data_IF_344694285623
#
_entry.id   IF_344694285623
#
_cell.length_a   1.000
_cell.length_b   1.000
_cell.length_c   1.000
_cell.angle_alpha   90.00
_cell.angle_beta   90.00
_cell.angle_gamma   90.00
#
_symmetry.space_group_name_H-M   'P 1'
#
loop_
_entity.id
_entity.type
_entity.pdbx_description
1 polymer ?
#
# COMPACT_ATOMS: atom_id res chain seq x y z
N UNK A 1 5.00 18.22 22.50
CA UNK A 1 4.97 19.28 23.91
C UNK A 1 3.46 18.43 24.20
N UNK A 2 3.41 18.18 26.11
CA UNK A 2 2.02 17.58 26.48
C UNK A 2 1.60 18.76 26.23
N UNK A 3 -0.05 18.56 26.01
CA UNK A 3 -1.21 19.38 25.95
C UNK A 3 -1.40 19.85 27.63
N UNK A 4 -1.82 20.82 27.98
CA UNK A 4 -2.39 21.44 29.15
C UNK A 4 -3.24 21.18 29.75
N UNK A 5 -3.13 21.20 31.28
CA UNK A 5 -3.98 20.21 32.03
C UNK A 5 -5.73 20.40 31.83
N UNK A 6 -6.31 19.52 31.67
CA UNK A 6 -7.69 19.28 31.49
C UNK A 6 -8.52 20.42 32.47
N UNK A 7 -8.24 20.52 33.87
CA UNK A 7 -8.76 21.24 34.63
C UNK A 7 -7.71 22.32 35.54
N UNK A 8 -8.42 23.43 35.26
CA UNK A 8 -7.20 24.47 36.31
C UNK A 8 -6.53 24.01 37.70
N UNK A 9 -5.33 23.80 37.71
CA UNK A 9 -4.35 23.20 38.53
C UNK A 9 -4.27 22.11 38.49
N UNK A 10 -4.62 20.96 37.36
CA UNK A 10 -4.29 19.71 37.10
C UNK A 10 -2.88 19.13 36.39
N UNK A 11 -2.48 18.43 36.12
CA UNK A 11 -1.62 18.03 36.08
C UNK A 11 -1.48 18.03 34.36
N UNK A 12 -0.57 18.23 33.84
CA UNK A 12 -0.25 18.03 32.28
C UNK A 12 -1.05 17.09 31.44
N UNK A 13 -1.65 17.28 30.53
CA UNK A 13 -2.07 16.01 30.10
C UNK A 13 -0.87 14.94 29.28
N UNK A 14 -1.30 13.66 28.77
CA UNK A 14 -0.37 12.68 28.16
C UNK A 14 -0.58 12.73 26.70
N UNK A 15 0.99 12.78 26.04
CA UNK A 15 0.48 12.66 23.95
C UNK A 15 0.71 11.21 24.19
N UNK A 16 -0.39 10.46 23.59
CA UNK A 16 -0.08 9.31 23.02
C UNK A 16 -1.06 9.20 21.38
N UNK A 17 0.52 8.39 20.75
CA UNK A 17 0.46 8.52 19.56
C UNK A 17 0.24 6.51 19.18
N UNK A 18 -0.92 6.68 18.53
CA UNK A 18 -1.08 5.17 18.16
C UNK A 18 -0.54 5.15 16.27
N UNK A 19 0.60 4.35 16.26
CA UNK A 19 1.29 4.35 15.04
C UNK A 19 1.53 2.92 14.43
N UNK A 20 2.21 2.51 13.32
CA UNK A 20 2.06 1.36 12.51
C UNK A 20 3.39 1.20 12.95
N UNK A 21 4.23 0.12 12.25
CA UNK A 21 5.47 -0.58 12.12
C UNK A 21 6.25 1.02 11.75
N UNK A 22 6.18 1.84 10.98
CA UNK A 22 6.67 3.60 10.45
C UNK A 22 7.51 3.89 11.95
N UNK A 23 7.02 3.81 13.23
CA UNK A 23 7.71 4.14 14.45
C UNK A 23 8.57 3.62 14.80
N UNK A 24 8.51 2.58 14.20
CA UNK A 24 10.02 1.29 14.73
C UNK A 24 11.27 1.79 14.12
N UNK A 25 11.28 2.01 12.79
CA UNK A 25 12.67 2.54 12.18
C UNK A 25 12.88 4.34 11.68
N UNK A 26 11.32 4.53 10.86
CA UNK A 26 11.69 5.31 10.01
C UNK A 26 11.35 6.75 10.64
N UNK A 27 10.79 7.38 11.96
CA UNK A 27 10.17 8.52 12.94
C UNK A 27 10.58 8.44 14.19
N UNK A 28 11.58 9.13 14.58
CA UNK A 28 11.94 9.13 16.12
C UNK A 28 10.90 10.41 16.32
N UNK A 29 10.24 10.77 17.62
CA UNK A 29 9.33 10.71 18.31
C UNK A 29 10.06 11.70 19.70
N UNK A 30 10.29 12.86 19.92
CA UNK A 30 10.51 12.80 20.95
C UNK A 30 9.78 12.74 22.46
N UNK A 31 10.27 12.36 23.42
CA UNK A 31 9.70 12.17 24.82
C UNK A 31 8.89 11.08 25.01
N UNK A 32 8.79 9.96 24.34
CA UNK A 32 8.91 9.08 24.15
C UNK A 32 9.47 8.43 25.50
N UNK A 33 8.56 7.60 26.78
CA UNK A 33 9.15 6.92 27.37
C UNK A 33 8.06 6.07 27.75
N UNK A 34 7.58 5.72 27.34
CA UNK A 34 6.36 4.45 27.02
C UNK A 34 6.22 3.56 25.88
N UNK A 35 6.46 2.55 25.83
CA UNK A 35 5.59 1.89 24.12
C UNK A 35 4.86 0.72 24.98
N UNK A 36 3.76 0.49 24.27
CA UNK A 36 2.96 -1.08 24.49
C UNK A 36 2.81 -1.30 23.21
N UNK A 37 3.41 -3.08 23.08
CA UNK A 37 3.64 -3.15 21.85
C UNK A 37 2.89 -4.63 21.80
N UNK A 38 1.83 -4.65 21.21
CA UNK A 38 0.75 -5.77 20.77
C UNK A 38 1.35 -7.23 20.06
N UNK A 39 3.02 -6.73 19.81
CA UNK A 39 3.89 -8.13 19.28
C UNK A 39 3.07 -8.53 17.59
N UNK A 40 2.83 -7.48 16.76
CA UNK A 40 1.77 -7.73 15.81
C UNK A 40 2.39 -6.39 14.86
N UNK A 41 2.38 -6.68 13.09
CA UNK A 41 2.66 -5.77 12.30
C UNK A 41 1.30 -6.55 10.64
N UNK A 42 1.46 -5.89 10.08
CA UNK A 42 0.88 -5.99 8.79
C UNK A 42 2.31 -6.33 7.98
N UNK A 43 2.10 -7.61 7.54
CA UNK A 43 3.29 -8.03 6.30
C UNK A 43 2.53 -8.52 4.68
N UNK A 44 3.44 -8.40 3.86
CA UNK A 44 2.90 -8.72 2.65
C UNK A 44 3.52 -10.22 2.68
N UNK A 45 2.58 -11.20 2.43
CA UNK A 45 2.99 -12.41 2.07
C UNK A 45 2.50 -13.34 0.47
N UNK A 46 3.29 -13.42 -0.24
CA UNK A 46 3.45 -13.83 -1.33
C UNK A 46 3.21 -15.81 -1.20
N UNK A 47 1.99 -16.07 -2.37
CA UNK A 47 1.82 -17.49 -2.29
C UNK A 47 2.21 -17.75 -4.27
N UNK A 48 3.14 -18.69 -4.62
CA UNK A 48 3.88 -18.37 -6.10
C UNK A 48 2.87 -19.37 -6.87
N UNK A 49 2.01 -20.35 -5.86
CA UNK A 49 1.06 -21.63 -6.62
C UNK A 49 -0.06 -20.90 -6.99
N UNK A 50 -0.64 -20.10 -6.58
CA UNK A 50 -1.97 -19.69 -6.61
C UNK A 50 -1.82 -18.17 -6.90
N UNK A 51 -0.66 -17.23 -7.24
CA UNK A 51 -0.30 -16.00 -7.59
C UNK A 51 -0.98 -15.33 -6.66
N UNK A 52 -0.89 -15.04 -5.70
CA UNK A 52 -1.93 -13.93 -4.86
C UNK A 52 -0.83 -13.33 -3.84
N UNK A 53 -0.55 -12.30 -3.87
CA UNK A 53 -0.53 -11.42 -2.46
C UNK A 53 -1.29 -11.12 -1.64
N UNK A 54 -0.92 -11.40 -0.39
CA UNK A 54 -1.93 -10.56 0.68
C UNK A 54 -1.08 -10.48 1.60
N UNK A 55 -1.84 -8.44 2.64
CA UNK A 55 -1.27 -8.20 3.25
C UNK A 55 -2.06 -8.79 4.53
N UNK A 56 -1.19 -9.67 5.59
CA UNK A 56 -1.87 -10.38 6.41
C UNK A 56 -1.18 -9.41 8.00
N UNK A 57 -1.70 -9.85 8.75
CA UNK A 57 -1.48 -9.40 10.10
C UNK A 57 -0.97 -10.59 11.16
N UNK A 58 0.03 -10.35 11.06
CA UNK A 58 1.54 -11.49 11.70
C UNK A 58 2.24 -11.01 13.29
N UNK A 59 2.94 -12.14 13.31
CA UNK A 59 3.76 -12.10 14.55
C UNK A 59 4.93 -11.08 14.03
N UNK A 60 5.17 -10.08 15.01
CA UNK A 60 6.80 -9.22 14.61
C UNK A 60 7.67 -10.48 15.09
N UNK A 61 8.84 -9.98 15.02
CA UNK A 61 10.08 -10.47 15.27
C UNK A 61 11.01 -10.15 16.31
N UNK A 62 11.82 -10.95 17.11
CA UNK A 62 12.46 -10.31 18.08
C UNK A 62 13.32 -8.96 18.19
N UNK A 63 13.66 -9.14 16.94
CA UNK A 63 14.74 -7.84 16.32
C UNK A 63 13.94 -6.55 16.65
N UNK A 64 12.66 -6.99 15.78
CA UNK A 64 11.70 -5.48 15.92
C UNK A 64 11.34 -5.15 16.92
N UNK A 65 10.81 -6.48 17.74
CA UNK A 65 10.49 -6.17 19.34
C UNK A 65 11.51 -5.17 20.18
N UNK A 66 12.59 -6.00 20.43
CA UNK A 66 13.24 -5.11 20.43
C UNK A 66 13.83 -3.49 20.08
N UNK A 67 13.63 -2.94 18.70
CA UNK A 67 13.29 -1.97 18.08
C UNK A 67 12.49 -0.91 18.78
N UNK A 68 11.14 -1.48 18.88
CA UNK A 68 10.05 -0.94 19.61
C UNK A 68 10.20 -0.46 21.26
N UNK A 69 10.64 -1.54 22.08
CA UNK A 69 11.09 -1.39 23.10
C UNK A 69 12.30 -0.29 23.11
N UNK A 70 13.21 -0.06 22.33
CA UNK A 70 14.40 0.66 22.20
C UNK A 70 13.46 2.30 22.35
N UNK A 71 12.98 2.31 21.62
CA UNK A 71 11.71 3.88 21.51
C UNK A 71 11.81 4.92 22.79
N UNK A 72 11.51 3.74 23.88
CA UNK A 72 11.43 4.07 25.48
C UNK A 72 12.20 4.63 25.87
N UNK A 73 13.62 4.09 25.51
CA UNK A 73 14.51 4.48 26.01
C UNK A 73 15.29 5.73 25.51
N UNK A 74 15.32 6.29 24.74
CA UNK A 74 16.09 7.41 24.04
C UNK A 74 16.27 8.26 24.64
N UNK A 75 15.69 8.82 25.37
CA UNK A 75 15.53 10.34 25.80
C UNK A 75 16.09 10.23 27.45
N UNK A 76 15.45 9.07 27.66
CA UNK A 76 15.29 8.72 29.50
C UNK A 76 14.95 7.25 29.63
N UNK A 77 15.49 7.02 30.45
CA UNK A 77 14.81 5.34 31.38
C UNK A 77 13.46 5.32 30.92
N UNK A 78 12.79 4.37 29.91
CA UNK A 78 11.48 4.08 30.09
C UNK A 78 10.89 2.88 30.17
N UNK A 79 9.87 2.73 29.81
CA UNK A 79 9.12 1.05 30.13
C UNK A 79 8.89 0.78 28.69
N UNK A 80 9.01 -0.76 28.29
CA UNK A 80 7.98 -0.93 27.47
C UNK A 80 7.07 -2.21 28.07
N UNK A 81 5.79 -2.47 27.44
CA UNK A 81 4.88 -3.49 27.82
C UNK A 81 4.47 -4.02 26.48
N UNK A 82 4.69 -5.38 26.70
CA UNK A 82 4.57 -6.10 25.56
C UNK A 82 3.46 -7.01 26.06
N UNK A 83 2.55 -7.11 25.11
CA UNK A 83 0.99 -7.56 25.32
C UNK A 83 1.14 -9.33 24.98
N UNK A 84 1.95 -9.86 25.33
CA UNK A 84 2.70 -11.51 25.03
C UNK A 84 3.68 -11.44 25.78
N UNK A 85 3.43 -13.16 26.42
CA UNK A 85 4.29 -13.69 27.28
C UNK A 85 5.78 -13.55 26.74
N UNK A 86 6.64 -13.75 28.05
CA UNK A 86 7.94 -13.90 27.88
C UNK A 86 8.14 -15.28 27.10
N UNK A 87 7.72 -16.56 27.47
CA UNK A 87 7.82 -17.53 26.70
C UNK A 87 7.69 -17.22 25.35
N UNK A 88 6.20 -16.50 24.85
CA UNK A 88 6.21 -16.21 23.30
C UNK A 88 7.20 -15.30 23.16
N UNK A 89 7.82 -14.84 23.31
CA UNK A 89 8.71 -14.08 23.07
C UNK A 89 9.90 -14.48 22.63
N UNK A 90 10.37 -15.72 23.57
CA UNK A 90 11.58 -16.34 23.17
C UNK A 90 11.46 -17.55 22.62
N UNK A 91 9.90 -18.04 22.32
CA UNK A 91 10.08 -19.49 21.70
C UNK A 91 9.56 -19.33 20.39
N UNK A 92 8.41 -18.42 20.31
CA UNK A 92 7.16 -18.44 18.99
C UNK A 92 8.12 -17.24 18.15
N UNK A 93 8.53 -16.19 18.94
CA UNK A 93 8.45 -15.20 17.68
C UNK A 93 10.03 -15.88 16.89
N UNK A 94 10.30 -15.40 16.04
CA UNK A 94 11.05 -15.33 14.93
C UNK A 94 12.33 -14.65 15.42
N UNK A 95 13.59 -14.55 14.94
CA UNK A 95 14.72 -14.01 15.25
C UNK A 95 14.76 -12.50 14.66
N UNK A 96 14.50 -12.74 13.25
CA UNK A 96 14.64 -11.66 12.39
C UNK A 96 13.35 -11.88 11.26
N UNK A 97 13.10 -10.49 10.83
CA UNK A 97 11.76 -10.48 9.80
C UNK A 97 12.76 -11.32 8.26
N UNK A 98 12.05 -12.13 7.37
CA UNK A 98 12.47 -12.03 5.93
C UNK A 98 12.60 -10.76 5.66
N UNK A 99 13.30 -10.62 4.44
CA UNK A 99 13.58 -10.06 3.46
C UNK A 99 12.03 -9.63 2.65
N UNK A 100 12.18 -9.02 2.52
CA UNK A 100 10.70 -7.83 1.31
C UNK A 100 10.87 -9.13 0.02
N UNK A 101 12.03 -9.13 -0.64
CA UNK A 101 12.35 -10.30 -1.83
C UNK A 101 11.92 -11.86 -1.67
N UNK A 102 11.91 -12.04 -0.42
CA UNK A 102 11.46 -13.41 -0.20
C UNK A 102 9.65 -13.83 -0.41
N UNK A 103 9.27 -12.54 -0.21
CA UNK A 103 7.57 -12.34 0.57
C UNK A 103 6.70 -11.74 -0.33
N UNK A 104 7.25 -10.70 -1.80
CA UNK A 104 6.49 -10.48 -2.49
C UNK A 104 6.49 -10.65 -3.76
N UNK A 105 4.93 -10.56 -4.71
CA UNK A 105 5.52 -10.47 -6.22
C UNK A 105 6.81 -10.20 -6.52
N UNK A 106 7.40 -10.56 -7.73
CA UNK A 106 8.52 -10.26 -8.41
C UNK A 106 8.47 -9.48 -9.46
N UNK A 107 6.94 -9.86 -10.03
CA UNK A 107 6.95 -9.25 -11.70
C UNK A 107 7.45 -7.59 -12.16
N UNK A 108 6.91 -7.04 -10.58
CA UNK A 108 7.58 -5.62 -11.48
C UNK A 108 9.34 -5.32 -11.01
N UNK A 109 9.82 -6.05 -9.99
CA UNK A 109 11.14 -6.25 -9.72
C UNK A 109 11.83 -6.86 -11.22
N UNK A 110 11.15 -7.66 -11.60
CA UNK A 110 12.07 -8.83 -13.08
C UNK A 110 12.04 -7.50 -14.19
N UNK A 111 10.48 -6.94 -13.90
CA UNK A 111 10.69 -5.48 -15.27
C UNK A 111 11.65 -4.79 -15.36
N UNK A 112 11.57 -4.03 -14.09
CA UNK A 112 12.60 -3.29 -13.69
C UNK A 112 14.08 -3.74 -14.22
N UNK A 113 14.92 -4.97 -13.32
CA UNK A 113 16.03 -5.85 -13.82
C UNK A 113 15.94 -5.77 -15.46
N UNK A 114 15.68 -6.75 -15.73
CA UNK A 114 15.03 -6.26 -17.50
C UNK A 114 15.17 -5.12 -18.09
N UNK A 115 14.73 -3.88 -17.55
CA UNK A 115 15.32 -2.55 -18.26
C UNK A 115 16.49 -2.11 -18.13
N UNK A 116 17.13 -2.36 -16.97
CA UNK A 116 18.57 -2.21 -16.75
C UNK A 116 19.76 -3.32 -17.65
N UNK A 117 18.79 -4.18 -18.50
CA UNK A 117 19.94 -4.63 -19.11
C UNK A 117 20.43 -6.45 -18.04
N UNK A 118 19.92 -6.38 -17.36
CA UNK A 118 20.53 -7.63 -16.74
C UNK A 118 19.71 -8.98 -17.45
N UNK A 119 20.40 -9.76 -17.83
CA UNK A 119 20.16 -10.79 -18.79
C UNK A 119 20.19 -11.91 -18.02
N UNK A 120 20.64 -12.45 -17.22
CA UNK A 120 20.56 -13.30 -16.37
C UNK A 120 19.97 -12.88 -14.91
N UNK A 121 18.87 -13.22 -14.97
CA UNK A 121 18.44 -13.04 -13.58
C UNK A 121 18.47 -14.23 -12.79
N UNK A 122 18.77 -15.69 -12.92
CA UNK A 122 19.13 -16.58 -11.86
C UNK A 122 20.47 -16.66 -11.46
N UNK A 123 21.73 -16.07 -11.90
CA UNK A 123 22.39 -15.79 -11.24
C UNK A 123 23.16 -13.90 -10.88
N UNK A 124 22.09 -13.24 -10.97
CA UNK A 124 21.81 -12.04 -10.74
C UNK A 124 22.48 -12.35 -8.72
N UNK A 125 23.14 -11.21 -8.56
CA UNK A 125 23.94 -11.58 -7.21
C UNK A 125 23.41 -10.58 -5.87
N UNK A 126 21.80 -11.45 -6.24
CA UNK A 126 21.30 -11.19 -4.91
C UNK A 126 21.47 -11.70 -3.78
N UNK A 127 21.55 -10.87 -2.42
CA UNK A 127 22.34 -11.00 -1.02
C UNK A 127 21.21 -12.16 -0.94
N UNK A 128 19.74 -11.99 -1.05
CA UNK A 128 19.25 -13.17 -0.07
C UNK A 128 18.36 -13.68 -1.55
N UNK A 129 18.66 -14.47 -2.52
CA UNK A 129 18.08 -14.99 -3.38
C UNK A 129 16.14 -15.20 -3.41
N UNK A 130 15.45 -15.04 -4.13
CA UNK A 130 14.29 -15.79 -3.85
C UNK A 130 14.22 -17.03 -4.45
N UNK A 131 13.05 -17.61 -4.05
CA UNK A 131 12.46 -19.14 -4.44
C UNK A 131 12.77 -19.23 -6.10
N UNK A 132 13.07 -20.04 -7.07
CA UNK A 132 13.38 -20.33 -8.55
C UNK A 132 11.71 -19.99 -8.92
N UNK A 133 11.19 -21.34 -8.11
CA UNK A 133 9.74 -21.32 -8.84
C UNK A 133 8.71 -19.43 -8.61
N UNK A 134 9.25 -18.27 -7.70
CA UNK A 134 8.52 -17.12 -7.75
C UNK A 134 8.98 -16.64 -8.60
N UNK A 135 10.59 -16.72 -9.26
CA UNK A 135 11.56 -15.64 -10.53
C UNK A 135 10.88 -16.15 -11.57
N UNK A 136 10.48 -17.60 -11.76
CA UNK A 136 9.70 -18.07 -13.03
C UNK A 136 8.28 -17.79 -13.07
N UNK A 137 7.63 -17.48 -11.81
CA UNK A 137 6.24 -16.75 -12.27
C UNK A 137 5.87 -15.50 -12.72
N UNK A 138 7.21 -14.67 -12.28
CA UNK A 138 7.14 -13.53 -12.35
C UNK A 138 7.56 -13.06 -14.00
N UNK A 139 8.54 -14.20 -14.31
CA UNK A 139 8.66 -14.71 -15.86
C UNK A 139 7.66 -14.89 -17.06
N UNK A 140 6.98 -15.42 -16.25
CA UNK A 140 5.53 -16.03 -17.13
C UNK A 140 4.30 -14.68 -17.18
N UNK A 141 4.22 -14.38 -15.70
CA UNK A 141 3.30 -12.98 -15.78
C UNK A 141 3.37 -12.08 -17.06
N UNK A 142 5.13 -11.60 -17.08
CA UNK A 142 5.10 -10.29 -17.93
C UNK A 142 5.14 -11.02 -19.10
N UNK A 143 5.57 -12.26 -19.66
CA UNK A 143 5.35 -12.84 -20.90
C UNK A 143 3.89 -12.98 -21.39
N UNK A 144 2.98 -13.14 -20.45
CA UNK A 144 1.52 -12.83 -20.91
C UNK A 144 1.27 -11.84 -20.67
N UNK A 145 1.82 -10.80 -19.91
CA UNK A 145 1.53 -9.66 -20.70
C UNK A 145 2.22 -8.95 -21.45
N UNK A 146 2.20 -9.30 -22.23
CA UNK A 146 3.73 -9.42 -23.34
C UNK A 146 4.72 -7.88 -23.27
N UNK A 147 5.05 -8.18 -21.80
CA UNK A 147 6.10 -7.37 -21.70
C UNK A 147 7.36 -7.98 -21.92
N UNK A 148 7.66 -8.99 -21.91
CA UNK A 148 8.52 -10.12 -22.64
C UNK A 148 8.22 -10.53 -23.41
N UNK A 149 9.30 -11.43 -24.65
CA UNK A 149 8.86 -11.97 -25.27
C UNK A 149 9.56 -13.62 -24.99
N UNK A 150 9.46 -14.36 -25.67
CA UNK A 150 9.52 -16.42 -25.84
C UNK A 150 10.77 -16.06 -25.26
N UNK A 151 11.59 -15.41 -25.82
CA UNK A 151 13.35 -15.38 -25.36
C UNK A 151 13.33 -15.02 -23.82
N UNK A 152 12.83 -13.91 -23.62
CA UNK A 152 12.62 -13.35 -21.94
C UNK A 152 13.43 -12.22 -22.48
N UNK A 153 13.44 -11.74 -23.30
CA UNK A 153 13.67 -10.52 -23.94
C UNK A 153 12.47 -9.26 -23.39
N UNK A 154 13.17 -7.64 -23.76
CA UNK A 154 12.29 -6.80 -23.08
C UNK A 154 11.54 -5.91 -24.50
N UNK A 155 10.47 -6.41 -24.74
CA UNK A 155 9.64 -5.79 -25.68
C UNK A 155 9.17 -4.47 -25.61
N UNK A 156 8.98 -3.65 -26.43
CA UNK A 156 8.70 -2.35 -26.52
C UNK A 156 7.49 -2.00 -25.62
N UNK A 157 6.56 -2.70 -25.97
CA UNK A 157 5.49 -2.83 -23.59
C UNK A 157 6.06 -2.53 -23.02
N UNK A 158 6.72 -3.62 -23.06
CA UNK A 158 7.37 -3.92 -21.28
C UNK A 158 8.32 -2.49 -21.06
N UNK A 159 9.09 -2.00 -21.66
CA UNK A 159 9.86 -0.65 -21.84
C UNK A 159 8.74 0.07 -21.84
N UNK A 160 8.09 0.25 -22.57
CA UNK A 160 7.27 1.35 -21.99
C UNK A 160 6.79 1.38 -20.59
N UNK A 161 6.09 0.05 -20.48
CA UNK A 161 5.33 -0.74 -19.21
C UNK A 161 6.59 0.22 -17.77
N UNK A 162 8.10 -0.24 -18.05
CA UNK A 162 8.72 0.03 -16.98
C UNK A 162 8.76 1.17 -17.01
N UNK A 163 8.05 1.89 -17.24
CA UNK A 163 8.50 3.83 -17.33
C UNK A 163 7.37 4.28 -15.89
N UNK A 164 6.23 3.41 -15.78
CA UNK A 164 5.10 3.44 -15.07
C UNK A 164 5.20 3.49 -13.64
N UNK A 165 4.85 3.96 -12.61
CA UNK A 165 5.50 3.62 -11.15
C UNK A 165 4.09 2.73 -10.68
N UNK A 166 3.74 1.52 -11.51
CA UNK A 166 2.59 0.77 -11.40
C UNK A 166 2.50 -0.24 -11.70
N UNK A 167 1.85 -1.14 -10.64
CA UNK A 167 1.92 -3.06 -11.28
C UNK A 167 1.57 -2.89 -12.49
N UNK A 168 2.45 -3.95 -12.81
CA UNK A 168 2.71 -4.15 -14.78
C UNK A 168 1.38 -4.40 -15.43
N UNK A 169 0.56 -5.18 -14.41
CA UNK A 169 -0.94 -5.40 -15.28
C UNK A 169 -1.19 -4.07 -15.67
N UNK A 170 -1.60 -3.21 -14.17
CA UNK A 170 -1.63 -1.76 -14.80
C UNK A 170 -1.25 -0.95 -15.29
N UNK A 171 0.23 -0.94 -15.72
CA UNK A 171 0.56 -0.62 -16.61
C UNK A 171 0.03 -1.16 -17.79
N UNK A 172 0.13 -2.06 -18.26
CA UNK A 172 -0.21 -2.60 -19.32
C UNK A 172 -1.71 -2.24 -20.08
N UNK A 173 -2.79 -2.27 -18.76
CA UNK A 173 -3.94 -1.57 -19.12
C UNK A 173 -3.53 -0.11 -19.56
N UNK A 174 -2.86 1.13 -18.84
CA UNK A 174 -3.48 2.12 -19.12
C UNK A 174 -2.47 2.30 -20.38
N UNK A 175 -1.36 1.81 -21.11
CA UNK A 175 -1.25 1.68 -22.46
C UNK A 175 -1.68 1.42 -23.53
N UNK A 176 -2.27 -0.02 -23.27
CA UNK A 176 -3.14 -0.28 -24.35
C UNK A 176 -4.90 0.32 -24.25
N UNK A 177 -4.89 1.48 -23.21
CA UNK A 177 -6.33 1.89 -23.31
C UNK A 177 -6.87 3.02 -24.13
N UNK A 178 -5.86 3.59 -25.55
CA UNK A 178 -5.81 4.06 -26.58
C UNK A 178 -6.68 3.65 -27.33
N UNK A 179 -6.06 2.19 -27.65
CA UNK A 179 -6.91 1.41 -28.74
C UNK A 179 -8.31 1.29 -28.24
N UNK A 180 -8.74 1.47 -27.22
CA UNK A 180 -10.37 0.75 -26.54
C UNK A 180 -10.80 2.03 -26.82
N UNK A 181 -10.33 3.52 -26.65
CA UNK A 181 -10.66 4.72 -27.11
C UNK A 181 -11.51 5.06 -25.08
N UNK A 182 -10.83 4.52 -24.59
CA UNK A 182 -11.41 4.74 -22.85
C UNK A 182 -10.06 5.16 -21.95
N UNK A 183 -8.79 5.86 -22.25
CA UNK A 183 -7.75 6.19 -21.91
C UNK A 183 -8.41 6.95 -20.50
N UNK A 184 -8.83 8.00 -20.78
CA UNK A 184 -9.42 9.01 -19.68
C UNK A 184 -10.42 8.22 -18.23
N UNK A 185 -10.97 7.10 -18.62
CA UNK A 185 -11.38 6.36 -17.79
C UNK A 185 -11.01 5.43 -17.22
N UNK A 186 -9.83 4.39 -18.10
CA UNK A 186 -8.63 3.85 -17.50
C UNK A 186 -7.79 4.55 -16.92
N UNK A 187 -7.50 5.57 -17.06
CA UNK A 187 -6.28 5.83 -16.14
C UNK A 187 -6.92 6.52 -14.42
N UNK A 188 -8.62 7.12 -14.79
CA UNK A 188 -8.90 7.41 -13.08
C UNK A 188 -9.08 5.74 -12.46
N UNK A 189 -9.31 5.05 -13.17
CA UNK A 189 -9.75 3.59 -12.49
C UNK A 189 -8.28 2.71 -12.09
N UNK A 190 -7.24 3.30 -13.05
CA UNK A 190 -5.73 3.00 -12.14
C UNK A 190 -5.53 3.73 -11.09
N UNK A 191 -5.85 4.82 -11.25
CA UNK A 191 -5.41 6.19 -9.89
C UNK A 191 -6.30 5.28 -8.64
N UNK A 192 -7.40 5.33 -8.75
CA UNK A 192 -8.14 4.84 -7.76
C UNK A 192 -8.00 3.17 -6.99
N UNK A 193 -7.60 2.37 -7.93
CA UNK A 193 -6.69 1.23 -7.92
C UNK A 193 -5.21 1.47 -7.34
N UNK A 194 -4.35 2.34 -6.84
CA UNK A 194 -3.21 2.30 -6.47
C UNK A 194 -3.02 3.37 -5.00
N UNK A 195 -4.09 4.02 -4.68
CA UNK A 195 -4.93 4.32 -3.45
C UNK A 195 -5.68 3.05 -2.49
N UNK A 196 -5.51 3.19 -1.15
CA UNK A 196 -6.42 2.30 0.01
C UNK A 196 -7.69 3.08 -0.50
N UNK A 197 -8.61 2.32 -0.29
CA UNK A 197 -10.04 2.14 -0.77
C UNK A 197 -10.50 3.27 -0.13
N UNK A 198 -11.24 4.05 -1.18
CA UNK A 198 -12.42 5.13 -0.98
C UNK A 198 -13.45 5.34 -0.33
N UNK A 199 -14.04 3.78 -0.01
CA UNK A 199 -15.39 3.83 0.91
C UNK A 199 -14.50 3.69 2.25
N UNK A 200 -15.68 4.37 3.61
CA UNK A 200 -15.87 4.14 4.75
C UNK A 200 -16.70 3.05 5.00
N UNK A 201 -16.49 2.15 5.64
CA UNK A 201 -17.80 1.49 6.14
C UNK A 201 -17.83 1.65 7.60
N UNK A 202 -17.95 2.43 8.35
CA UNK A 202 -17.76 2.64 9.94
C UNK A 202 -18.50 1.34 10.72
N UNK A 203 -18.56 0.38 11.73
CA UNK A 203 -19.17 -0.28 12.33
C UNK A 203 -20.46 -0.20 12.93
N UNK A 204 -20.62 1.46 13.70
CA UNK A 204 -22.11 1.76 14.07
C UNK A 204 -22.80 2.76 12.47
N UNK A 205 -22.45 2.44 11.38
CA UNK A 205 -23.35 3.41 9.99
C UNK A 205 -23.06 2.50 9.17
N UNK A 206 -22.93 0.98 9.01
CA UNK A 206 -22.81 -0.37 7.88
C UNK A 206 -23.71 -0.05 7.31
N UNK A 207 -24.69 -0.03 7.64
CA UNK A 207 -25.95 -0.19 6.56
C UNK A 207 -26.09 1.41 5.80
N UNK A 208 -26.19 2.33 6.75
CA UNK A 208 -26.05 3.88 5.68
C UNK A 208 -24.76 4.04 4.81
N UNK A 209 -23.85 3.21 5.07
CA UNK A 209 -23.03 3.46 4.70
C UNK A 209 -23.04 2.42 2.72
N UNK A 210 -23.32 1.58 3.42
CA UNK A 210 -24.08 0.34 2.64
C UNK A 210 -25.05 1.06 1.16
N UNK A 211 -26.13 1.97 1.97
CA UNK A 211 -26.94 2.47 1.38
C UNK A 211 -25.90 3.61 0.63
N UNK A 212 -25.56 4.54 0.79
CA UNK A 212 -25.08 5.40 0.40
C UNK A 212 -23.79 4.90 -0.92
N UNK A 213 -23.12 4.37 -0.92
CA UNK A 213 -22.59 3.27 -1.79
C UNK A 213 -23.12 2.76 -2.67
N UNK A 214 -24.20 2.13 -2.58
CA UNK A 214 -25.55 2.51 -3.77
C UNK A 214 -25.75 2.73 -4.57
N UNK A 215 -25.55 4.25 -4.05
CA UNK A 215 -26.15 4.89 -5.43
C UNK A 215 -24.82 5.54 -6.31
N UNK A 216 -23.73 5.20 -5.95
CA UNK A 216 -22.76 5.08 -7.39
C UNK A 216 -22.35 3.72 -7.90
N UNK A 217 -23.28 2.54 -7.08
CA UNK A 217 -23.48 1.31 -8.02
C UNK A 217 -23.62 1.27 -9.44
N UNK A 218 -22.48 0.47 -10.08
CA UNK A 218 -22.69 -0.08 -11.51
C UNK A 218 -23.14 -1.30 -11.89
N UNK A 219 -24.33 -1.38 -12.30
CA UNK A 219 -24.40 -3.22 -12.55
C UNK A 219 -23.47 -3.85 -13.08
N UNK A 220 -23.15 -3.58 -14.19
CA UNK A 220 -21.84 -3.99 -14.81
C UNK A 220 -20.99 -4.44 -14.18
N UNK A 221 -20.14 -3.83 -12.72
CA UNK A 221 -18.74 -3.84 -12.22
C UNK A 221 -18.32 -2.67 -11.41
N UNK A 222 -17.59 -3.46 -10.61
CA UNK A 222 -17.17 -2.58 -9.33
C UNK A 222 -16.26 -1.36 -9.47
N UNK A 223 -15.10 -1.89 -10.92
CA UNK A 223 -14.29 -0.97 -11.72
C UNK A 223 -15.23 0.23 -11.98
N UNK A 224 -16.27 0.05 -12.44
CA UNK A 224 -17.38 1.42 -12.66
C UNK A 224 -18.22 1.98 -11.92
N UNK A 225 -18.34 1.24 -10.46
CA UNK A 225 -18.89 1.99 -9.44
C UNK A 225 -17.55 2.80 -8.94
N UNK A 226 -16.12 2.93 -8.81
CA UNK A 226 -15.04 3.72 -8.21
C UNK A 226 -15.12 4.86 -9.48
N UNK A 227 -15.29 4.73 -10.50
CA UNK A 227 -15.69 5.49 -11.66
C UNK A 227 -16.61 6.52 -11.35
N UNK A 228 -17.53 6.01 -11.22
CA UNK A 228 -19.09 6.85 -10.78
C UNK A 228 -18.91 7.51 -9.61
N UNK A 229 -18.31 7.13 -8.67
CA UNK A 229 -17.69 7.61 -7.60
C UNK A 229 -16.89 9.20 -7.48
N UNK A 230 -15.69 8.61 -8.21
CA UNK A 230 -14.87 9.46 -8.87
C UNK A 230 -15.68 10.69 -9.66
N UNK A 231 -16.32 10.62 -10.48
CA UNK A 231 -16.84 11.44 -11.45
C UNK A 231 -17.76 12.42 -10.38
N UNK A 232 -18.62 12.08 -9.66
CA UNK A 232 -19.30 12.26 -8.81
C UNK A 232 -18.81 13.16 -7.69
N UNK A 233 -17.15 12.91 -6.94
CA UNK A 233 -16.90 13.68 -6.36
C UNK A 233 -15.96 15.28 -7.25
N UNK A 234 -15.46 14.62 -8.39
CA UNK A 234 -15.17 15.97 -9.05
C UNK A 234 -16.18 17.24 -9.28
N UNK A 235 -17.41 16.27 -9.94
CA UNK A 235 -18.46 17.68 -10.13
C UNK A 235 -18.58 18.38 -9.22
N UNK A 236 -18.81 17.63 -7.46
CA UNK A 236 -18.98 18.98 -6.45
C UNK A 236 -17.48 19.46 -6.29
N UNK A 237 -16.97 19.22 -6.61
CA UNK A 237 -15.37 20.39 -6.69
C UNK A 237 -15.40 21.17 -7.47
N UNK A 238 -16.17 21.06 -8.78
CA UNK A 238 -16.82 22.10 -9.65
C UNK A 238 -17.47 22.79 -9.58
N UNK A 239 -18.59 22.26 -8.43
CA UNK A 239 -19.79 23.37 -8.39
C UNK A 239 -19.29 23.85 -6.74
N UNK A 240 -17.90 24.59 -6.56
CA UNK A 240 -17.55 24.96 -5.31
C UNK A 240 -18.04 24.58 -3.70
N UNK A 241 -18.81 23.33 -3.65
CA UNK A 241 -19.69 22.72 -2.53
C UNK A 241 -18.00 22.42 -1.91
N UNK A 242 -18.88 22.31 -0.26
CA UNK A 242 -17.89 21.80 0.97
C UNK A 242 -18.06 20.12 0.74
N UNK A 243 -16.86 19.31 -0.31
CA UNK A 243 -16.51 18.84 -1.16
C UNK A 243 -15.79 17.91 0.18
N UNK A 244 -15.75 18.42 1.68
CA UNK A 244 -14.84 17.25 2.53
C UNK A 244 -16.57 16.91 3.29
N UNK A 245 -16.95 17.79 3.34
CA UNK A 245 -18.84 17.76 3.87
C UNK A 245 -19.36 16.84 3.50
N UNK A 246 -19.38 16.73 1.91
CA UNK A 246 -19.92 15.42 0.73
C UNK A 246 -19.53 14.21 1.04
N UNK A 247 -17.92 14.47 0.97
CA UNK A 247 -17.55 12.99 1.17
C UNK A 247 -18.11 12.03 2.68
N UNK A 248 -17.62 13.01 4.11
CA UNK A 248 -18.49 12.71 4.64
C UNK A 248 -19.77 12.02 5.23
N UNK A 249 -20.27 12.76 4.33
CA UNK A 249 -22.07 12.60 4.17
C UNK A 249 -22.06 10.87 3.09
N UNK A 250 -21.54 10.74 2.48
CA UNK A 250 -21.02 9.65 1.03
C UNK A 250 -20.42 8.80 1.84
N UNK A 251 -19.80 8.75 2.87
CA UNK A 251 -18.88 7.31 3.33
C UNK A 251 -17.79 7.55 2.46
N UNK A 252 -17.18 8.19 2.27
CA UNK A 252 -16.28 8.64 1.44
C UNK A 252 -15.09 8.83 1.54
N UNK A 253 -13.54 8.91 1.70
CA UNK A 253 -12.58 9.24 2.16
C UNK A 253 -12.03 10.02 1.28
N UNK A 254 -12.47 11.65 1.89
CA UNK A 254 -11.73 12.98 0.84
C UNK A 254 -10.26 12.68 0.96
N UNK A 255 -9.56 12.36 1.82
CA UNK A 255 -7.96 11.96 1.82
C UNK A 255 -7.25 11.07 0.11
N UNK A 256 -8.36 9.55 0.48
CA UNK A 256 -7.86 8.81 -0.74
C UNK A 256 -8.17 9.84 -1.72
N UNK A 257 -9.30 9.98 -1.95
CA UNK A 257 -9.97 10.74 -3.42
C UNK A 257 -8.72 11.73 -3.86
N UNK A 258 -8.46 12.68 -2.67
CA UNK A 258 -7.14 13.23 -3.25
C UNK A 258 -5.34 12.49 -3.74
N UNK A 259 -5.44 11.83 -2.73
CA UNK A 259 -4.23 10.95 -3.61
C UNK A 259 -4.67 10.40 -5.17
N UNK A 260 -5.88 9.81 -4.97
CA UNK A 260 -5.97 8.97 -6.60
C UNK A 260 -5.78 10.50 -7.43
N UNK A 261 -6.30 11.89 -6.83
CA UNK A 261 -6.23 12.68 -7.87
C UNK A 261 -5.39 13.47 -8.52
N UNK A 262 -4.05 13.19 -7.24
CA UNK A 262 -2.74 13.50 -7.50
C UNK A 262 -1.36 12.07 -8.51
N UNK A 263 -2.04 10.71 -8.30
CA UNK A 263 -1.70 10.04 -8.55
C UNK A 263 -2.01 9.97 -10.13
N UNK A 264 -3.44 10.29 -10.44
CA UNK A 264 -4.08 10.33 -11.89
C UNK A 264 -3.13 11.80 -12.63
N UNK A 265 -2.89 12.80 -11.92
CA UNK A 265 -2.12 13.81 -12.78
C UNK A 265 -0.87 13.38 -12.74
N UNK A 266 -0.11 12.55 -12.56
CA UNK A 266 1.19 12.19 -12.29
C UNK A 266 1.11 11.19 -13.85
N UNK A 267 0.56 10.40 -13.28
CA UNK A 267 0.05 9.71 -14.59
C UNK A 267 0.05 10.01 -16.28
N UNK A 268 -1.15 10.69 -15.31
CA UNK A 268 -1.15 11.86 -17.59
C UNK A 268 0.02 11.96 -17.63
N UNK A 269 0.43 12.85 -16.59
CA UNK A 269 2.11 13.76 -17.42
C UNK A 269 2.54 12.27 -18.36
N UNK A 270 3.36 11.42 -17.74
CA UNK A 270 3.84 9.97 -17.81
C UNK A 270 2.98 9.88 -19.79
N UNK A 271 1.64 9.92 -19.64
CA UNK A 271 1.08 9.39 -20.89
C UNK A 271 1.03 10.28 -21.63
N UNK A 272 1.25 11.68 -21.40
CA UNK A 272 1.79 12.58 -22.48
C UNK A 272 3.34 12.77 -23.07
N UNK A 273 4.29 12.08 -22.63
CA UNK A 273 5.34 12.24 -22.54
C UNK A 273 5.97 10.68 -23.34
N UNK A 274 4.66 9.86 -23.57
CA UNK A 274 5.70 8.81 -24.11
C UNK A 274 3.97 8.30 -24.97
#
# INVERSE_FOLDING_TARGET
KPPAPFKPGGRPGRKCIIATNIAETSLTIDGIVYVVDPGFSKQKIYNPRIRVESLLVSPISKASAQQRAGRAGRTKPGKCFRLYTEQAFKKELIEQTYPEILRSNLANTVLELKKLGVEDLVHFDLMDPPAPETMMRALEELNYLACLDDEGELTALGSKASEFPLDPALAVMLISSPEFYCSNEILSITSLLSVPQIWMRPAASRRRADEMKAHFTHPEGDHLTLLNAYHAFKGEIQKGADVKRWCHDHFLSYRHLQSADNVRAQLKRIMETH
#
